data_IF_464824263274
#
_entry.id   IF_464824263274
#
_cell.length_a   1.000
_cell.length_b   1.000
_cell.length_c   1.000
_cell.angle_alpha   90.00
_cell.angle_beta   90.00
_cell.angle_gamma   90.00
#
_symmetry.space_group_name_H-M   'P 1'
#
loop_
_entity.id
_entity.type
_entity.pdbx_description
1 polymer ?
#
# COMPACT_ATOMS: atom_id res chain seq x y z
N UNK A 3 21.25 10.05 -14.92
CA UNK A 3 21.37 8.78 -15.62
C UNK A 3 20.26 8.62 -16.66
N UNK A 4 20.58 7.93 -17.75
CA UNK A 4 19.61 7.75 -18.83
C UNK A 4 18.47 6.81 -18.41
N UNK A 5 18.72 5.89 -17.48
CA UNK A 5 17.73 4.91 -17.05
C UNK A 5 17.22 5.20 -15.64
N UNK A 6 17.06 6.48 -15.31
CA UNK A 6 16.69 6.86 -13.96
C UNK A 6 15.22 6.59 -13.67
N UNK A 7 14.32 7.06 -14.55
CA UNK A 7 12.89 6.94 -14.28
C UNK A 7 12.45 5.49 -14.21
N UNK A 8 12.94 4.65 -15.14
CA UNK A 8 12.56 3.24 -15.13
C UNK A 8 13.00 2.56 -13.84
N UNK A 9 14.23 2.85 -13.38
CA UNK A 9 14.72 2.25 -12.15
C UNK A 9 13.95 2.77 -10.93
N UNK A 10 13.45 4.00 -11.00
CA UNK A 10 12.65 4.53 -9.91
C UNK A 10 11.29 3.83 -9.85
N UNK A 11 10.72 3.51 -11.01
CA UNK A 11 9.42 2.85 -11.04
C UNK A 11 9.52 1.43 -10.49
N UNK A 12 10.54 0.68 -10.92
CA UNK A 12 10.71 -0.69 -10.45
C UNK A 12 10.96 -0.72 -8.96
N UNK A 13 11.72 0.25 -8.44
CA UNK A 13 11.94 0.33 -7.00
C UNK A 13 10.64 0.63 -6.27
N UNK A 14 9.84 1.57 -6.80
CA UNK A 14 8.57 1.92 -6.17
C UNK A 14 7.59 0.77 -6.21
N UNK A 15 7.61 -0.04 -7.28
CA UNK A 15 6.65 -1.12 -7.44
C UNK A 15 7.05 -2.40 -6.72
N UNK A 16 8.24 -2.46 -6.14
CA UNK A 16 8.71 -3.66 -5.45
C UNK A 16 9.26 -3.32 -4.07
N UNK A 17 8.64 -2.35 -3.40
CA UNK A 17 9.04 -1.99 -2.05
C UNK A 17 8.72 -3.11 -1.07
N UNK A 18 9.67 -3.44 -0.21
CA UNK A 18 9.51 -4.49 0.80
C UNK A 18 10.11 -3.97 2.11
N UNK A 19 9.25 -3.52 3.02
CA UNK A 19 9.68 -3.01 4.31
C UNK A 19 9.12 -3.88 5.42
N UNK A 20 9.98 -4.29 6.35
CA UNK A 20 9.59 -5.12 7.48
C UNK A 20 9.99 -4.52 8.82
N UNK A 21 10.91 -3.57 8.86
CA UNK A 21 11.40 -2.99 10.09
C UNK A 21 12.90 -3.10 10.29
N UNK A 22 13.64 -3.65 9.32
CA UNK A 22 15.10 -3.73 9.44
C UNK A 22 15.75 -2.39 9.10
N UNK A 23 15.41 -1.84 7.94
CA UNK A 23 15.90 -0.52 7.59
C UNK A 23 15.27 0.53 8.50
N UNK A 24 16.04 1.51 8.97
CA UNK A 24 15.45 2.60 9.74
C UNK A 24 14.42 3.36 8.92
N UNK A 25 13.39 3.86 9.62
CA UNK A 25 12.33 4.61 8.95
C UNK A 25 12.89 5.86 8.26
N UNK A 26 13.93 6.47 8.84
CA UNK A 26 14.58 7.62 8.20
C UNK A 26 14.99 7.30 6.77
N UNK A 27 15.73 6.21 6.58
CA UNK A 27 16.22 5.86 5.25
C UNK A 27 15.06 5.51 4.32
N UNK A 28 14.12 4.69 4.79
CA UNK A 28 13.02 4.25 3.94
C UNK A 28 12.14 5.42 3.51
N UNK A 29 11.91 6.38 4.42
CA UNK A 29 11.08 7.53 4.08
C UNK A 29 11.73 8.37 3.00
N UNK A 30 12.97 8.82 3.23
CA UNK A 30 13.66 9.64 2.25
C UNK A 30 13.88 8.90 0.94
N UNK A 31 14.03 7.58 0.99
CA UNK A 31 14.16 6.80 -0.23
C UNK A 31 12.90 6.90 -1.09
N UNK A 32 11.73 6.69 -0.49
CA UNK A 32 10.48 6.75 -1.24
C UNK A 32 10.15 8.19 -1.60
N UNK A 33 10.38 9.12 -0.66
CA UNK A 33 10.07 10.53 -0.92
C UNK A 33 10.89 11.07 -2.10
N UNK A 34 12.15 10.66 -2.19
CA UNK A 34 12.99 11.09 -3.31
C UNK A 34 12.50 10.50 -4.64
N UNK A 35 12.13 9.22 -4.63
CA UNK A 35 11.63 8.58 -5.84
C UNK A 35 10.38 9.31 -6.35
N UNK A 36 9.46 9.63 -5.45
CA UNK A 36 8.24 10.32 -5.85
C UNK A 36 8.56 11.71 -6.40
N UNK A 37 9.50 12.41 -5.77
CA UNK A 37 9.86 13.74 -6.24
C UNK A 37 10.57 13.69 -7.58
N UNK A 38 11.47 12.71 -7.75
CA UNK A 38 12.17 12.56 -9.03
C UNK A 38 11.21 12.23 -10.16
N UNK A 39 10.26 11.32 -9.91
CA UNK A 39 9.30 10.96 -10.94
C UNK A 39 8.39 12.13 -11.30
N UNK A 40 7.99 12.93 -10.30
CA UNK A 40 7.14 14.08 -10.59
C UNK A 40 7.90 15.16 -11.34
N UNK A 41 9.19 15.31 -11.09
CA UNK A 41 9.98 16.30 -11.82
C UNK A 41 10.21 15.89 -13.27
N UNK A 42 10.21 14.59 -13.55
CA UNK A 42 10.42 14.09 -14.90
C UNK A 42 9.13 13.92 -15.69
N UNK A 43 7.97 14.22 -15.11
CA UNK A 43 6.71 14.13 -15.80
C UNK A 43 5.87 12.91 -15.48
N UNK A 44 6.33 12.04 -14.58
CA UNK A 44 5.60 10.84 -14.20
C UNK A 44 4.91 11.17 -12.88
N UNK A 45 3.69 11.70 -12.99
CA UNK A 45 2.95 12.19 -11.82
C UNK A 45 2.42 11.03 -11.00
N UNK A 46 2.92 10.92 -9.76
CA UNK A 46 2.45 9.91 -8.82
C UNK A 46 1.87 10.65 -7.63
N UNK A 47 0.54 10.75 -7.58
CA UNK A 47 -0.14 11.50 -6.53
C UNK A 47 -0.14 10.72 -5.22
N UNK A 48 -0.68 11.35 -4.17
CA UNK A 48 -0.69 10.74 -2.85
C UNK A 48 -1.43 9.40 -2.86
N UNK A 49 -2.56 9.32 -3.56
CA UNK A 49 -3.37 8.11 -3.57
C UNK A 49 -2.57 6.92 -4.10
N UNK A 50 -2.02 7.04 -5.31
CA UNK A 50 -1.31 5.92 -5.92
C UNK A 50 0.00 5.64 -5.19
N UNK A 51 0.67 6.69 -4.69
CA UNK A 51 1.92 6.48 -3.98
C UNK A 51 1.70 5.69 -2.69
N UNK A 52 0.74 6.12 -1.87
CA UNK A 52 0.45 5.42 -0.62
C UNK A 52 0.08 3.97 -0.88
N UNK A 53 -0.72 3.72 -1.92
CA UNK A 53 -1.08 2.35 -2.27
C UNK A 53 0.15 1.50 -2.54
N UNK A 54 1.11 2.04 -3.29
CA UNK A 54 2.32 1.28 -3.62
C UNK A 54 3.20 1.06 -2.40
N UNK A 55 3.23 2.01 -1.47
CA UNK A 55 4.02 1.84 -0.26
C UNK A 55 3.44 0.73 0.60
N UNK A 57 1.61 -1.68 -0.31
CA UNK A 57 1.88 -2.94 -0.99
C UNK A 57 3.30 -3.39 -0.65
N UNK A 58 3.45 -4.65 -0.25
CA UNK A 58 4.73 -5.15 0.21
C UNK A 58 5.11 -4.71 1.61
N UNK A 59 4.34 -3.83 2.23
CA UNK A 59 4.58 -3.42 3.62
C UNK A 59 4.14 -4.57 4.51
N UNK A 60 5.09 -5.38 4.95
CA UNK A 60 4.81 -6.64 5.63
C UNK A 60 5.31 -6.58 7.07
N UNK A 61 5.24 -7.73 7.74
CA UNK A 61 5.67 -7.81 9.13
C UNK A 61 4.62 -7.26 10.06
N UNK A 62 5.04 -6.46 11.02
CA UNK A 62 4.12 -5.80 11.94
C UNK A 62 3.51 -4.52 11.36
N UNK A 63 3.79 -4.21 10.10
CA UNK A 63 3.23 -3.06 9.43
C UNK A 63 2.06 -3.43 8.53
N UNK A 64 1.68 -4.70 8.49
CA UNK A 64 0.63 -5.17 7.59
C UNK A 64 -0.70 -4.44 7.86
N UNK A 65 -1.01 -4.21 9.15
CA UNK A 65 -2.33 -3.71 9.51
C UNK A 65 -2.62 -2.33 8.92
N UNK A 66 -1.60 -1.59 8.50
CA UNK A 66 -1.83 -0.30 7.87
C UNK A 66 -2.50 -0.45 6.51
N UNK A 67 -2.30 -1.59 5.85
CA UNK A 67 -2.97 -1.86 4.59
C UNK A 67 -4.42 -2.28 4.79
N UNK A 68 -4.81 -2.61 6.02
CA UNK A 68 -6.20 -2.94 6.34
C UNK A 68 -7.00 -1.69 6.65
N UNK A 69 -6.45 -0.79 7.47
CA UNK A 69 -7.12 0.45 7.83
C UNK A 69 -7.15 1.45 6.69
N UNK A 70 -6.38 1.22 5.62
CA UNK A 70 -6.33 2.15 4.49
C UNK A 70 -7.70 2.38 3.85
N UNK A 71 -8.66 1.47 4.04
CA UNK A 71 -9.96 1.64 3.42
C UNK A 71 -10.73 2.79 4.04
N UNK A 72 -10.66 2.92 5.37
CA UNK A 72 -11.23 4.10 6.03
C UNK A 72 -10.34 5.33 5.84
N UNK A 73 -9.08 5.15 5.46
CA UNK A 73 -8.13 6.24 5.33
C UNK A 73 -7.99 6.59 3.84
N UNK A 74 -8.87 7.47 3.39
CA UNK A 74 -8.78 8.06 2.06
C UNK A 74 -8.35 9.52 2.20
N UNK A 75 -7.66 10.02 1.19
CA UNK A 75 -6.94 11.30 1.19
C UNK A 75 -5.71 11.25 2.08
N UNK A 77 -2.11 11.25 3.08
CA UNK A 77 -0.92 11.72 2.42
C UNK A 77 0.26 10.81 2.72
N UNK A 78 1.29 10.92 1.86
CA UNK A 78 2.51 10.12 2.06
C UNK A 78 3.16 10.46 3.39
N UNK A 79 3.18 11.75 3.75
CA UNK A 79 3.72 12.16 5.04
C UNK A 79 2.95 11.52 6.20
N UNK A 80 1.62 11.46 6.08
CA UNK A 80 0.82 10.82 7.11
C UNK A 80 1.12 9.33 7.21
N UNK A 81 1.26 8.67 6.07
CA UNK A 81 1.54 7.23 6.07
C UNK A 81 2.86 6.91 6.74
N UNK A 82 3.86 7.79 6.57
CA UNK A 82 5.15 7.54 7.19
C UNK A 82 5.15 7.88 8.67
N UNK A 83 4.36 8.87 9.09
CA UNK A 83 4.18 9.12 10.51
C UNK A 83 3.68 7.87 11.22
N UNK A 84 2.80 7.11 10.56
CA UNK A 84 2.36 5.83 11.09
C UNK A 84 3.52 4.84 11.15
N UNK A 85 4.26 4.70 10.04
CA UNK A 85 5.40 3.79 9.99
C UNK A 85 6.45 4.18 11.04
N UNK A 86 6.72 5.48 11.15
CA UNK A 86 7.68 5.95 12.15
C UNK A 86 7.24 5.56 13.55
N UNK A 87 5.98 5.81 13.89
CA UNK A 87 5.48 5.51 15.23
C UNK A 87 5.61 4.02 15.54
N UNK A 88 5.48 3.16 14.54
CA UNK A 88 5.65 1.73 14.77
C UNK A 88 7.13 1.41 14.95
N UNK A 89 8.00 2.09 14.18
CA UNK A 89 9.43 1.84 14.29
C UNK A 89 9.99 2.30 15.63
N UNK A 90 9.57 3.47 16.12
CA UNK A 90 10.02 3.95 17.41
C UNK A 90 9.64 2.98 18.53
N UNK A 91 8.42 2.47 18.50
CA UNK A 91 7.97 1.51 19.50
C UNK A 91 8.55 0.12 19.30
N UNK A 92 9.14 -0.17 18.14
CA UNK A 92 9.70 -1.49 17.90
C UNK A 92 11.00 -1.71 18.66
N UNK A 93 11.63 -0.65 19.15
CA UNK A 93 12.87 -0.78 19.91
C UNK A 93 12.86 0.07 21.18
N UNK B 3 -11.71 1.27 -11.45
CA UNK B 3 -11.31 0.67 -10.18
C UNK B 3 -10.52 1.65 -9.34
N UNK B 4 -10.66 1.54 -8.01
CA UNK B 4 -9.96 2.45 -7.11
C UNK B 4 -8.47 2.17 -7.08
N UNK B 5 -8.06 0.91 -7.31
CA UNK B 5 -6.67 0.50 -7.29
C UNK B 5 -6.15 0.20 -8.69
N UNK B 6 -6.60 0.96 -9.68
CA UNK B 6 -6.26 0.66 -11.07
C UNK B 6 -4.83 1.07 -11.40
N UNK B 7 -4.44 2.30 -11.08
CA UNK B 7 -3.14 2.81 -11.46
C UNK B 7 -2.01 1.99 -10.82
N UNK B 8 -2.14 1.67 -9.54
CA UNK B 8 -1.13 0.88 -8.85
C UNK B 8 -0.95 -0.48 -9.50
N UNK B 9 -2.05 -1.15 -9.85
CA UNK B 9 -1.96 -2.47 -10.45
C UNK B 9 -1.35 -2.42 -11.85
N UNK B 10 -1.55 -1.32 -12.58
CA UNK B 10 -0.93 -1.18 -13.89
C UNK B 10 0.58 -0.97 -13.76
N UNK B 11 1.00 -0.22 -12.75
CA UNK B 11 2.43 0.07 -12.56
C UNK B 11 3.17 -1.20 -12.17
N UNK B 12 2.61 -1.97 -11.23
CA UNK B 12 3.28 -3.19 -10.78
C UNK B 12 3.39 -4.19 -11.93
N UNK B 13 2.36 -4.27 -12.77
CA UNK B 13 2.43 -5.14 -13.94
C UNK B 13 3.49 -4.66 -14.93
N UNK B 14 3.56 -3.34 -15.15
CA UNK B 14 4.53 -2.81 -16.10
C UNK B 14 5.96 -2.98 -15.61
N UNK B 15 6.18 -2.93 -14.28
CA UNK B 15 7.52 -3.03 -13.74
C UNK B 15 8.00 -4.47 -13.59
N UNK B 16 7.15 -5.46 -13.84
CA UNK B 16 7.51 -6.87 -13.69
C UNK B 16 7.10 -7.64 -14.94
N UNK B 17 7.22 -7.02 -16.11
CA UNK B 17 6.91 -7.71 -17.35
C UNK B 17 7.92 -8.83 -17.60
N UNK B 18 7.41 -10.00 -17.99
CA UNK B 18 8.25 -11.17 -18.26
C UNK B 18 7.75 -11.84 -19.53
N UNK B 19 8.46 -11.61 -20.64
CA UNK B 19 8.13 -12.22 -21.92
C UNK B 19 9.28 -13.10 -22.38
N UNK B 20 8.97 -14.33 -22.77
CA UNK B 20 9.97 -15.27 -23.25
C UNK B 20 9.66 -15.84 -24.63
N UNK B 21 8.42 -15.75 -25.10
CA UNK B 21 8.01 -16.32 -26.37
C UNK B 21 6.89 -17.32 -26.27
N UNK B 22 6.34 -17.57 -25.08
CA UNK B 22 5.21 -18.49 -24.95
C UNK B 22 3.90 -17.81 -25.32
N UNK B 23 3.63 -16.65 -24.72
CA UNK B 23 2.46 -15.87 -25.09
C UNK B 23 2.62 -15.32 -26.50
N UNK B 24 1.57 -15.36 -27.32
CA UNK B 24 1.65 -14.72 -28.64
C UNK B 24 1.93 -13.23 -28.52
N UNK B 25 2.66 -12.71 -29.50
CA UNK B 25 3.01 -11.28 -29.50
C UNK B 25 1.76 -10.41 -29.52
N UNK B 26 0.70 -10.87 -30.18
CA UNK B 26 -0.57 -10.13 -30.19
C UNK B 26 -1.02 -9.80 -28.77
N UNK B 27 -1.11 -10.82 -27.91
CA UNK B 27 -1.60 -10.61 -26.55
C UNK B 27 -0.65 -9.71 -25.76
N UNK B 28 0.65 -9.97 -25.84
CA UNK B 28 1.62 -9.21 -25.06
C UNK B 28 1.62 -7.74 -25.48
N UNK B 29 1.47 -7.46 -26.78
CA UNK B 29 1.47 -6.09 -27.24
C UNK B 29 0.28 -5.32 -26.69
N UNK B 30 -0.93 -5.83 -26.92
CA UNK B 30 -2.13 -5.16 -26.43
C UNK B 30 -2.14 -5.06 -24.91
N UNK B 31 -1.53 -6.03 -24.23
CA UNK B 31 -1.42 -5.95 -22.77
C UNK B 31 -0.60 -4.74 -22.34
N UNK B 32 0.57 -4.56 -22.95
CA UNK B 32 1.43 -3.43 -22.59
C UNK B 32 0.84 -2.12 -23.12
N UNK B 33 0.28 -2.15 -24.33
CA UNK B 33 -0.30 -0.94 -24.90
C UNK B 33 -1.46 -0.43 -24.06
N UNK B 34 -2.27 -1.35 -23.53
CA UNK B 34 -3.39 -0.94 -22.68
C UNK B 34 -2.89 -0.34 -21.38
N UNK B 35 -1.88 -0.96 -20.76
CA UNK B 35 -1.33 -0.42 -19.50
C UNK B 35 -0.86 1.01 -19.69
N UNK B 36 -0.11 1.25 -20.77
CA UNK B 36 0.40 2.60 -21.02
C UNK B 36 -0.74 3.57 -21.29
N UNK B 37 -1.75 3.12 -22.04
CA UNK B 37 -2.88 4.00 -22.35
C UNK B 37 -3.74 4.25 -21.12
N UNK B 38 -3.97 3.23 -20.29
CA UNK B 38 -4.76 3.40 -19.08
C UNK B 38 -4.07 4.36 -18.11
N UNK B 39 -2.76 4.21 -17.93
CA UNK B 39 -2.03 5.10 -17.04
C UNK B 39 -2.03 6.53 -17.57
N UNK B 40 -1.92 6.70 -18.89
CA UNK B 40 -1.93 8.04 -19.47
C UNK B 40 -3.28 8.72 -19.33
N UNK B 41 -4.37 7.94 -19.33
CA UNK B 41 -5.68 8.53 -19.13
C UNK B 41 -5.87 9.02 -17.70
N UNK B 42 -5.15 8.43 -16.75
CA UNK B 42 -5.22 8.82 -15.36
C UNK B 42 -4.20 9.91 -15.00
N UNK B 43 -3.39 10.35 -15.95
CA UNK B 43 -2.41 11.40 -15.72
C UNK B 43 -0.98 10.93 -15.56
N UNK B 44 -0.73 9.63 -15.65
CA UNK B 44 0.61 9.07 -15.52
C UNK B 44 1.13 8.78 -16.93
N UNK B 45 2.04 9.61 -17.42
CA UNK B 45 2.58 9.48 -18.76
C UNK B 45 3.90 8.72 -18.73
N UNK B 46 3.92 7.56 -19.37
CA UNK B 46 5.13 6.77 -19.55
C UNK B 46 5.54 6.95 -21.01
N UNK B 47 6.55 7.78 -21.26
CA UNK B 47 6.94 8.10 -22.63
C UNK B 47 7.65 6.91 -23.26
N UNK B 48 7.96 7.06 -24.55
CA UNK B 48 8.58 5.97 -25.31
C UNK B 48 9.90 5.52 -24.68
N UNK B 49 10.72 6.47 -24.25
CA UNK B 49 12.02 6.13 -23.66
C UNK B 49 11.85 5.26 -22.43
N UNK B 50 11.05 5.72 -21.46
CA UNK B 50 10.89 4.98 -20.22
C UNK B 50 10.11 3.69 -20.45
N UNK B 51 9.14 3.71 -21.36
CA UNK B 51 8.34 2.53 -21.64
C UNK B 51 9.20 1.42 -22.26
N UNK B 52 9.95 1.75 -23.31
CA UNK B 52 10.79 0.76 -23.98
C UNK B 52 11.78 0.12 -23.01
N UNK B 53 12.38 0.92 -22.12
CA UNK B 53 13.30 0.39 -21.12
C UNK B 53 12.61 -0.66 -20.26
N UNK B 54 11.38 -0.38 -19.81
CA UNK B 54 10.67 -1.32 -18.96
C UNK B 54 10.25 -2.56 -19.72
N UNK B 55 9.93 -2.42 -21.01
CA UNK B 55 9.54 -3.58 -21.82
C UNK B 55 10.74 -4.50 -22.02
N UNK B 57 13.31 -4.75 -20.28
CA UNK B 57 13.59 -5.37 -18.99
C UNK B 57 12.70 -6.58 -18.80
N UNK B 58 13.29 -7.71 -18.41
CA UNK B 58 12.57 -8.95 -18.32
C UNK B 58 12.30 -9.64 -19.64
N UNK B 59 12.63 -9.00 -20.77
CA UNK B 59 12.51 -9.62 -22.08
C UNK B 59 13.61 -10.65 -22.23
N UNK B 60 13.28 -11.92 -21.99
CA UNK B 60 14.26 -13.00 -21.88
C UNK B 60 14.08 -13.98 -23.03
N UNK B 61 14.83 -15.08 -22.96
CA UNK B 61 14.79 -16.09 -24.00
C UNK B 61 15.60 -15.70 -25.21
N UNK B 62 15.04 -15.90 -26.41
CA UNK B 62 15.68 -15.45 -27.62
C UNK B 62 15.46 -13.97 -27.90
N UNK B 63 14.80 -13.25 -26.98
CA UNK B 63 14.55 -11.82 -27.11
C UNK B 63 15.51 -10.98 -26.29
N UNK B 64 16.47 -11.61 -25.59
CA UNK B 64 17.36 -10.87 -24.70
C UNK B 64 18.18 -9.82 -25.43
N UNK B 65 18.48 -10.05 -26.72
CA UNK B 65 19.40 -9.17 -27.41
C UNK B 65 18.84 -7.77 -27.61
N UNK B 66 17.50 -7.62 -27.60
CA UNK B 66 16.92 -6.30 -27.83
C UNK B 66 17.36 -5.30 -26.76
N UNK B 67 17.67 -5.79 -25.55
CA UNK B 67 18.18 -4.94 -24.50
C UNK B 67 19.66 -4.60 -24.69
N UNK B 68 20.36 -5.31 -25.57
CA UNK B 68 21.76 -5.02 -25.85
C UNK B 68 21.91 -3.94 -26.92
N UNK B 69 21.15 -4.07 -28.01
CA UNK B 69 21.19 -3.11 -29.10
C UNK B 69 20.50 -1.79 -28.76
N UNK B 70 19.76 -1.72 -27.65
CA UNK B 70 19.03 -0.51 -27.29
C UNK B 70 19.95 0.70 -27.16
N UNK B 71 21.25 0.49 -26.96
CA UNK B 71 22.17 1.61 -26.80
C UNK B 71 22.29 2.41 -28.10
N UNK B 72 22.29 1.72 -29.24
CA UNK B 72 22.22 2.40 -30.52
C UNK B 72 20.82 2.94 -30.80
N UNK B 73 19.80 2.45 -30.10
CA UNK B 73 18.42 2.83 -30.36
C UNK B 73 17.91 3.80 -29.30
N UNK B 74 18.15 5.09 -29.52
CA UNK B 74 17.49 6.16 -28.79
C UNK B 74 16.53 6.85 -29.75
N UNK B 75 15.46 7.41 -29.18
CA UNK B 75 14.30 7.90 -29.91
C UNK B 75 13.46 6.75 -30.46
N UNK B 77 10.47 3.99 -30.55
CA UNK B 77 9.08 4.02 -30.15
C UNK B 77 8.63 2.63 -29.71
N UNK B 78 7.54 2.60 -28.93
CA UNK B 78 6.99 1.33 -28.47
C UNK B 78 6.52 0.49 -29.65
N UNK B 79 5.88 1.12 -30.63
CA UNK B 79 5.44 0.41 -31.83
C UNK B 79 6.61 -0.23 -32.55
N UNK B 80 7.74 0.48 -32.66
CA UNK B 80 8.92 -0.09 -33.28
C UNK B 80 9.46 -1.27 -32.48
N UNK B 81 9.48 -1.16 -31.15
CA UNK B 81 9.99 -2.23 -30.31
C UNK B 81 9.15 -3.50 -30.45
N UNK B 82 7.84 -3.35 -30.62
CA UNK B 82 6.98 -4.52 -30.77
C UNK B 82 7.06 -5.12 -32.16
N UNK B 83 7.30 -4.29 -33.18
CA UNK B 83 7.57 -4.82 -34.51
C UNK B 83 8.76 -5.77 -34.49
N UNK B 84 9.77 -5.46 -33.69
CA UNK B 84 10.91 -6.36 -33.51
C UNK B 84 10.46 -7.67 -32.86
N UNK B 85 9.73 -7.57 -31.74
CA UNK B 85 9.28 -8.76 -31.03
C UNK B 85 8.38 -9.61 -31.93
N UNK B 86 7.48 -8.96 -32.66
CA UNK B 86 6.59 -9.69 -33.57
C UNK B 86 7.38 -10.48 -34.60
N UNK B 87 8.36 -9.84 -35.24
CA UNK B 87 9.15 -10.52 -36.27
C UNK B 87 9.87 -11.74 -35.70
N UNK B 88 10.25 -11.69 -34.42
CA UNK B 88 10.88 -12.84 -33.80
C UNK B 88 9.86 -13.94 -33.55
N UNK B 89 8.64 -13.56 -33.16
CA UNK B 89 7.60 -14.54 -32.91
C UNK B 89 7.20 -15.26 -34.19
N UNK B 90 7.16 -14.53 -35.31
CA UNK B 90 6.87 -15.17 -36.59
C UNK B 90 7.87 -16.28 -36.88
N UNK B 91 9.14 -16.04 -36.60
CA UNK B 91 10.17 -17.05 -36.83
C UNK B 91 10.14 -18.17 -35.80
N UNK B 92 9.54 -17.92 -34.63
CA UNK B 92 9.38 -18.93 -33.59
C UNK B 92 8.27 -19.93 -33.91
N UNK B 93 7.49 -19.67 -34.97
CA UNK B 93 6.36 -20.51 -35.36
C UNK B 93 6.68 -21.04 -36.76
N UNK B 94 7.54 -22.05 -36.80
CA UNK B 94 8.03 -22.61 -38.04
C UNK B 94 9.43 -23.18 -37.87
N UNK C 3 -29.19 -3.09 38.57
CA UNK C 3 -28.46 -3.88 39.54
C UNK C 3 -27.76 -2.98 40.56
N UNK C 4 -27.64 -3.47 41.80
CA UNK C 4 -26.99 -2.69 42.85
C UNK C 4 -25.49 -2.56 42.60
N UNK C 5 -24.89 -3.54 41.94
CA UNK C 5 -23.45 -3.55 41.67
C UNK C 5 -23.17 -3.28 40.19
N UNK C 6 -23.98 -2.41 39.59
CA UNK C 6 -23.87 -2.17 38.15
C UNK C 6 -22.64 -1.33 37.81
N UNK C 7 -22.48 -0.19 38.48
CA UNK C 7 -21.40 0.73 38.13
C UNK C 7 -20.03 0.09 38.36
N UNK C 8 -19.85 -0.60 39.49
CA UNK C 8 -18.57 -1.23 39.78
C UNK C 8 -18.22 -2.28 38.73
N UNK C 9 -19.19 -3.10 38.34
CA UNK C 9 -18.91 -4.15 37.36
C UNK C 9 -18.64 -3.58 35.97
N UNK C 10 -19.22 -2.42 35.65
CA UNK C 10 -18.92 -1.79 34.37
C UNK C 10 -17.50 -1.23 34.32
N UNK C 11 -17.03 -0.67 35.43
CA UNK C 11 -15.69 -0.09 35.46
C UNK C 11 -14.63 -1.18 35.38
N UNK C 12 -14.78 -2.23 36.18
CA UNK C 12 -13.78 -3.30 36.18
C UNK C 12 -13.73 -4.00 34.83
N UNK C 13 -14.89 -4.16 34.18
CA UNK C 13 -14.91 -4.75 32.85
C UNK C 13 -14.21 -3.84 31.83
N UNK C 14 -14.46 -2.53 31.92
CA UNK C 14 -13.83 -1.59 31.00
C UNK C 14 -12.32 -1.51 31.21
N UNK C 15 -11.85 -1.67 32.45
CA UNK C 15 -10.44 -1.55 32.76
C UNK C 15 -9.65 -2.82 32.51
N UNK C 16 -10.31 -3.91 32.15
CA UNK C 16 -9.66 -5.19 31.89
C UNK C 16 -10.11 -5.78 30.56
N UNK C 17 -10.35 -4.91 29.58
CA UNK C 17 -10.73 -5.38 28.26
C UNK C 17 -9.56 -6.12 27.61
N UNK C 18 -9.86 -7.27 27.00
CA UNK C 18 -8.85 -8.10 26.34
C UNK C 18 -9.44 -8.58 25.01
N UNK C 19 -9.01 -7.96 23.92
CA UNK C 19 -9.45 -8.32 22.58
C UNK C 19 -8.26 -8.80 21.76
N UNK C 20 -8.42 -9.96 21.13
CA UNK C 20 -7.37 -10.53 20.29
C UNK C 20 -7.82 -10.83 18.87
N UNK C 21 -9.12 -10.90 18.61
CA UNK C 21 -9.64 -11.24 17.29
C UNK C 21 -10.54 -12.46 17.27
N UNK C 22 -10.82 -13.08 18.41
CA UNK C 22 -11.73 -14.22 18.44
C UNK C 22 -13.18 -13.75 18.45
N UNK C 23 -13.52 -12.85 19.36
CA UNK C 23 -14.85 -12.26 19.37
C UNK C 23 -15.05 -11.38 18.15
N UNK C 24 -16.20 -11.45 17.49
CA UNK C 24 -16.48 -10.53 16.38
C UNK C 24 -16.44 -9.08 16.84
N UNK C 25 -16.00 -8.21 15.92
CA UNK C 25 -15.94 -6.78 16.23
C UNK C 25 -17.30 -6.22 16.58
N UNK C 26 -18.36 -6.77 15.98
CA UNK C 26 -19.73 -6.37 16.33
C UNK C 26 -19.96 -6.45 17.83
N UNK C 27 -19.66 -7.61 18.42
CA UNK C 27 -19.92 -7.83 19.84
C UNK C 27 -19.07 -6.90 20.70
N UNK C 28 -17.78 -6.80 20.40
CA UNK C 28 -16.88 -6.01 21.24
C UNK C 28 -17.25 -4.53 21.23
N UNK C 29 -17.69 -4.01 20.08
CA UNK C 29 -18.07 -2.60 19.98
C UNK C 29 -19.29 -2.31 20.86
N UNK C 30 -20.39 -3.02 20.63
CA UNK C 30 -21.60 -2.79 21.41
C UNK C 30 -21.40 -3.07 22.88
N UNK C 31 -20.50 -4.00 23.21
CA UNK C 31 -20.18 -4.28 24.61
C UNK C 31 -19.59 -3.05 25.28
N UNK C 32 -18.59 -2.44 24.64
CA UNK C 32 -17.94 -1.26 25.20
C UNK C 32 -18.87 -0.06 25.12
N UNK C 33 -19.60 0.08 24.00
CA UNK C 33 -20.50 1.21 23.84
C UNK C 33 -21.59 1.23 24.91
N UNK C 34 -22.10 0.05 25.29
CA UNK C 34 -23.10 -0.02 26.34
C UNK C 34 -22.52 0.38 27.68
N UNK C 35 -21.31 -0.10 27.99
CA UNK C 35 -20.66 0.25 29.26
C UNK C 35 -20.50 1.75 29.38
N UNK C 36 -20.05 2.40 28.30
CA UNK C 36 -19.85 3.85 28.33
C UNK C 36 -21.17 4.58 28.54
N UNK C 37 -22.23 4.11 27.86
CA UNK C 37 -23.52 4.76 27.99
C UNK C 37 -24.14 4.54 29.37
N UNK C 38 -23.99 3.33 29.92
CA UNK C 38 -24.54 3.06 31.25
C UNK C 38 -23.82 3.89 32.31
N UNK C 39 -22.49 3.97 32.23
CA UNK C 39 -21.74 4.78 33.20
C UNK C 39 -22.05 6.26 33.04
N UNK C 40 -22.22 6.72 31.80
CA UNK C 40 -22.53 8.13 31.57
C UNK C 40 -23.91 8.49 32.07
N UNK C 41 -24.86 7.55 32.02
CA UNK C 41 -26.20 7.82 32.53
C UNK C 41 -26.22 7.93 34.05
N UNK C 42 -25.27 7.28 34.73
CA UNK C 42 -25.18 7.32 36.18
C UNK C 42 -24.31 8.46 36.69
N UNK C 43 -23.74 9.27 35.80
CA UNK C 43 -22.90 10.39 36.19
C UNK C 43 -21.41 10.16 36.03
N UNK C 44 -21.00 8.99 35.55
CA UNK C 44 -19.59 8.68 35.36
C UNK C 44 -19.32 8.87 33.87
N UNK C 45 -18.89 10.08 33.51
CA UNK C 45 -18.67 10.44 32.12
C UNK C 45 -17.29 9.95 31.67
N UNK C 46 -17.27 9.12 30.63
CA UNK C 46 -16.03 8.63 30.03
C UNK C 46 -15.97 9.18 28.62
N UNK C 47 -15.16 10.23 28.43
CA UNK C 47 -15.07 10.90 27.14
C UNK C 47 -14.29 10.05 26.15
N UNK C 48 -14.21 10.54 24.91
CA UNK C 48 -13.52 9.82 23.85
C UNK C 48 -12.07 9.55 24.21
N UNK C 49 -11.38 10.53 24.78
CA UNK C 49 -9.97 10.39 25.12
C UNK C 49 -9.76 9.23 26.10
N UNK C 50 -10.46 9.26 27.23
CA UNK C 50 -10.26 8.25 28.27
C UNK C 50 -10.76 6.89 27.79
N UNK C 51 -11.85 6.87 27.02
CA UNK C 51 -12.38 5.62 26.51
C UNK C 51 -11.40 4.97 25.53
N UNK C 52 -10.95 5.74 24.54
CA UNK C 52 -10.03 5.19 23.54
C UNK C 52 -8.76 4.66 24.19
N UNK C 53 -8.22 5.40 25.16
CA UNK C 53 -7.03 4.93 25.87
C UNK C 53 -7.29 3.58 26.54
N UNK C 54 -8.44 3.44 27.19
CA UNK C 54 -8.76 2.19 27.87
C UNK C 54 -9.04 1.06 26.88
N UNK C 55 -9.63 1.39 25.73
CA UNK C 55 -9.90 0.35 24.73
C UNK C 55 -8.60 -0.18 24.14
N UNK C 57 -5.79 -0.20 25.43
CA UNK C 57 -5.16 -1.00 26.47
C UNK C 57 -5.74 -2.42 26.44
N UNK C 58 -4.86 -3.42 26.46
CA UNK C 58 -5.28 -4.79 26.33
C UNK C 58 -5.63 -5.23 24.92
N UNK C 59 -5.65 -4.30 23.95
CA UNK C 59 -5.87 -4.63 22.56
C UNK C 59 -4.63 -5.31 22.02
N UNK C 60 -4.64 -6.64 21.97
CA UNK C 60 -3.45 -7.44 21.69
C UNK C 60 -3.62 -8.21 20.38
N UNK C 61 -2.66 -9.08 20.10
CA UNK C 61 -2.71 -9.87 18.86
C UNK C 61 -2.22 -9.04 17.70
N UNK C 62 -2.94 -9.12 16.57
CA UNK C 62 -2.64 -8.29 15.41
C UNK C 62 -3.22 -6.89 15.53
N UNK C 63 -3.85 -6.58 16.67
CA UNK C 63 -4.40 -5.26 16.94
C UNK C 63 -3.49 -4.42 17.83
N UNK C 64 -2.31 -4.95 18.18
CA UNK C 64 -1.41 -4.25 19.10
C UNK C 64 -1.01 -2.89 18.57
N UNK C 65 -0.75 -2.79 17.26
CA UNK C 65 -0.13 -1.60 16.68
C UNK C 65 -1.07 -0.40 16.63
N UNK C 66 -2.32 -0.54 17.05
CA UNK C 66 -3.23 0.61 17.04
C UNK C 66 -2.88 1.61 18.14
N UNK C 67 -2.29 1.13 19.23
CA UNK C 67 -1.85 2.00 20.32
C UNK C 67 -0.55 2.73 20.00
N UNK C 68 0.15 2.34 18.93
CA UNK C 68 1.39 3.03 18.58
C UNK C 68 1.12 4.31 17.79
N UNK C 69 0.23 4.22 16.79
CA UNK C 69 -0.12 5.39 15.99
C UNK C 69 -1.01 6.37 16.75
N UNK C 70 -1.55 5.98 17.91
CA UNK C 70 -2.45 6.84 18.67
C UNK C 70 -1.83 8.18 19.04
N UNK C 71 -0.51 8.29 19.05
CA UNK C 71 0.12 9.55 19.45
C UNK C 71 -0.14 10.65 18.42
N UNK C 72 -0.08 10.30 17.13
CA UNK C 72 -0.50 11.24 16.10
C UNK C 72 -2.02 11.36 16.00
N UNK C 73 -2.76 10.43 16.60
CA UNK C 73 -4.21 10.40 16.53
C UNK C 73 -4.77 10.97 17.84
N UNK C 74 -4.89 12.28 17.89
CA UNK C 74 -5.58 12.96 18.98
C UNK C 74 -6.89 13.54 18.45
N UNK C 75 -7.87 13.64 19.34
CA UNK C 75 -9.26 13.95 19.03
C UNK C 75 -9.96 12.80 18.30
N UNK C 77 -12.26 9.69 17.85
CA UNK C 77 -13.49 9.27 18.51
C UNK C 77 -13.51 7.76 18.67
N UNK C 78 -14.36 7.30 19.60
CA UNK C 78 -14.53 5.87 19.83
C UNK C 78 -15.03 5.18 18.56
N UNK C 79 -15.97 5.81 17.85
CA UNK C 79 -16.47 5.25 16.59
C UNK C 79 -15.34 5.09 15.59
N UNK C 80 -14.44 6.08 15.51
CA UNK C 80 -13.29 5.98 14.61
C UNK C 80 -12.37 4.85 15.03
N UNK C 81 -12.14 4.70 16.33
CA UNK C 81 -11.24 3.66 16.83
C UNK C 81 -11.76 2.27 16.48
N UNK C 82 -13.09 2.09 16.51
CA UNK C 82 -13.67 0.80 16.20
C UNK C 82 -13.69 0.53 14.70
N UNK C 83 -13.80 1.59 13.88
CA UNK C 83 -13.68 1.41 12.43
C UNK C 83 -12.36 0.75 12.08
N UNK C 84 -11.30 1.07 12.80
CA UNK C 84 -10.03 0.38 12.60
C UNK C 84 -10.13 -1.09 12.98
N UNK C 85 -10.67 -1.37 14.17
CA UNK C 85 -10.81 -2.75 14.62
C UNK C 85 -11.72 -3.54 13.69
N UNK C 86 -12.83 -2.92 13.26
CA UNK C 86 -13.72 -3.59 12.32
C UNK C 86 -13.00 -3.92 11.01
N UNK C 87 -12.29 -2.94 10.46
CA UNK C 87 -11.58 -3.17 9.20
C UNK C 87 -10.54 -4.26 9.31
N UNK C 88 -9.92 -4.42 10.48
CA UNK C 88 -8.94 -5.49 10.67
C UNK C 88 -9.64 -6.84 10.80
N UNK C 89 -10.80 -6.87 11.46
CA UNK C 89 -11.51 -8.14 11.63
C UNK C 89 -12.05 -8.65 10.29
N UNK C 90 -12.56 -7.75 9.45
CA UNK C 90 -13.02 -8.16 8.12
C UNK C 90 -11.90 -8.81 7.32
N UNK C 91 -10.69 -8.24 7.38
CA UNK C 91 -9.55 -8.82 6.68
C UNK C 91 -9.01 -10.05 7.38
N UNK C 92 -9.36 -10.25 8.66
CA UNK C 92 -8.95 -11.42 9.42
C UNK C 92 -9.76 -12.67 9.06
N UNK C 93 -10.82 -12.53 8.28
CA UNK C 93 -11.66 -13.67 7.92
C UNK C 93 -11.74 -13.81 6.40
#
# INVERSE_FOLDING_TARGET
XQSDTQEANDIVTLANLQYNGSTPADAFETKVTNIIDRLNNNGIHINNKVACQLIXRGLSGEYKFLRYTRHRHLNXTVAELFLDIHAIYEEQQGSRNPLEHHHHHH
XQSDTQEANDIVTLANLQYNGSTPADAFETKVTNIIDRLNNNGIHINNKVACQLIXRGLSGEYKFLRYTRHRHLNXTVAELFLDIHAIYEEQQGSRNPLEHHHHHH
XQSDTQEANDIVTLANLQYNGSTPADAFETKVTNIIDRLNNNGIHINNKVACQLIXRGLSGEYKFLRYTRHRHLNXTVAELFLDIHAIYEEQQGSRNPLEHHHHHH
#
